data_IF_421311560471
#
_entry.id   IF_421311560471
#
_cell.length_a   1.000
_cell.length_b   1.000
_cell.length_c   1.000
_cell.angle_alpha   90.00
_cell.angle_beta   90.00
_cell.angle_gamma   90.00
#
_symmetry.space_group_name_H-M   'P 1'
#
loop_
_entity.id
_entity.type
_entity.pdbx_description
1 polymer ?
#
# COMPACT_ATOMS: atom_id res chain seq x y z
N UNK A 1 -4.27 1.63 -3.60
CA UNK A 1 -5.70 2.52 -3.38
C UNK A 1 -5.70 3.12 -1.84
N UNK A 2 -6.42 4.26 -1.93
CA UNK A 2 -7.24 4.84 -0.75
C UNK A 2 -8.72 5.03 -0.53
N UNK A 3 -9.19 4.21 -0.02
CA UNK A 3 -10.55 3.47 0.48
C UNK A 3 -11.32 4.97 0.24
N UNK A 4 -10.79 6.32 0.21
CA UNK A 4 -11.43 7.44 0.62
C UNK A 4 -12.08 8.25 -1.03
N UNK A 5 -11.93 7.77 -2.61
CA UNK A 5 -12.27 7.87 -3.37
C UNK A 5 -12.75 6.47 -4.42
N UNK A 6 -13.57 5.69 -3.53
CA UNK A 6 -13.93 4.06 -4.57
C UNK A 6 -15.71 4.40 -4.16
N UNK A 7 -16.13 3.46 -5.22
CA UNK A 7 -17.25 3.50 -4.91
C UNK A 7 -17.42 1.92 -5.89
N UNK A 8 -18.69 1.03 -4.86
CA UNK A 8 -18.34 -0.24 -4.96
C UNK A 8 -20.08 -0.68 -5.54
N UNK A 9 -20.85 -2.14 -6.18
CA UNK A 9 -22.01 -2.15 -6.11
C UNK A 9 -22.73 -2.96 -4.74
N UNK A 10 -23.39 -2.44 -4.40
CA UNK A 10 -24.06 -3.02 -3.32
C UNK A 10 -24.05 -3.98 -3.29
N UNK A 11 -24.44 -4.88 -4.06
CA UNK A 11 -24.54 -6.14 -4.39
C UNK A 11 -23.30 -6.87 -4.15
N UNK A 12 -22.17 -6.29 -5.18
CA UNK A 12 -20.95 -7.08 -5.15
C UNK A 12 -20.09 -6.91 -3.41
N UNK A 13 -20.50 -5.98 -2.71
CA UNK A 13 -20.41 -6.26 -1.28
C UNK A 13 -20.55 -6.86 -0.12
N UNK A 14 -21.57 -7.18 -0.79
CA UNK A 14 -23.09 -8.19 0.04
C UNK A 14 -21.85 -9.66 -0.43
N UNK A 15 -21.92 -10.10 -1.54
CA UNK A 15 -21.27 -11.36 -1.60
C UNK A 15 -19.89 -11.25 -1.10
N UNK A 16 -19.33 -10.62 -1.14
CA UNK A 16 -17.79 -10.45 0.07
C UNK A 16 -18.30 -10.71 1.57
N UNK A 17 -18.96 -10.27 1.94
CA UNK A 17 -19.24 -10.26 3.60
C UNK A 17 -18.74 -8.62 3.88
N UNK A 18 -18.70 -7.45 3.37
CA UNK A 18 -18.21 -5.98 3.73
C UNK A 18 -16.47 -6.40 3.61
N UNK A 19 -16.05 -4.85 4.47
CA UNK A 19 -14.90 -4.77 4.88
C UNK A 19 -14.81 -5.71 5.90
N UNK A 20 -13.53 -6.46 5.96
CA UNK A 20 -12.89 -7.36 7.39
C UNK A 20 -13.05 -7.11 8.34
N UNK A 21 -13.67 -6.98 9.74
CA UNK A 21 -13.62 -6.30 10.58
C UNK A 21 -11.91 -6.39 11.45
N UNK A 22 -11.28 -7.70 11.15
CA UNK A 22 -10.31 -8.33 11.64
C UNK A 22 -8.31 -7.27 10.66
N UNK A 23 -9.11 -6.33 10.17
CA UNK A 23 -8.10 -5.32 9.92
C UNK A 23 -8.44 -3.61 9.60
N UNK A 24 -7.12 -2.89 9.81
CA UNK A 24 -7.69 -1.87 10.05
C UNK A 24 -6.52 -0.81 10.98
N UNK A 25 -6.60 0.30 11.00
CA UNK A 25 -6.05 1.37 11.91
C UNK A 25 -6.31 1.53 13.08
N UNK A 26 -7.49 1.13 13.60
CA UNK A 26 -8.12 1.01 15.13
C UNK A 26 -8.65 0.01 15.76
N UNK A 27 -8.19 -1.03 15.24
CA UNK A 27 -8.19 -2.76 15.64
C UNK A 27 -8.37 -3.45 14.52
N UNK A 28 -7.69 -4.66 14.76
CA UNK A 28 -7.55 -5.80 13.82
C UNK A 28 -6.77 -6.99 14.42
N UNK A 29 -7.23 -8.27 13.67
CA UNK A 29 -5.87 -9.53 13.96
C UNK A 29 -4.71 -9.24 13.98
N UNK A 30 -4.24 -8.50 13.71
CA UNK A 30 -2.79 -8.62 13.59
C UNK A 30 -2.32 -7.19 14.05
N UNK A 31 -1.46 -7.21 15.11
CA UNK A 31 -0.90 -6.70 15.49
C UNK A 31 0.42 -6.17 15.91
N UNK A 32 1.42 -5.30 15.51
CA UNK A 32 2.94 -5.47 15.48
C UNK A 32 3.37 -4.64 16.76
N UNK A 33 3.44 -4.49 17.88
CA UNK A 33 4.18 -3.52 18.71
C UNK A 33 2.99 -2.60 18.70
N UNK A 34 3.12 -1.13 18.21
CA UNK A 34 2.51 0.07 18.56
C UNK A 34 1.63 0.40 16.83
N UNK A 35 1.47 -0.77 16.46
CA UNK A 35 0.31 -0.54 15.14
C UNK A 35 -0.25 -1.46 14.81
N UNK A 36 -0.98 -1.49 13.83
CA UNK A 36 -2.00 -2.64 13.24
C UNK A 36 -1.88 -1.90 11.74
N UNK A 37 -1.59 -3.59 10.90
CA UNK A 37 -1.63 -3.04 9.51
C UNK A 37 -2.90 -2.58 9.19
N UNK A 38 -2.50 -1.96 7.88
CA UNK A 38 -3.43 -1.14 6.89
C UNK A 38 -3.54 -1.37 5.31
N UNK A 39 -4.74 -1.48 5.40
CA UNK A 39 -4.66 -2.55 3.64
C UNK A 39 -6.55 -2.88 3.39
N UNK A 40 -7.26 -2.68 4.14
CA UNK A 40 -8.57 -2.74 4.22
C UNK A 40 -8.96 -2.68 2.44
N UNK A 41 -8.95 -1.97 1.90
CA UNK A 41 -9.35 -1.60 0.57
C UNK A 41 -8.43 -2.72 -0.29
N UNK A 42 -7.36 -2.94 -0.04
CA UNK A 42 -6.73 -3.47 -1.05
C UNK A 42 -6.81 -5.00 -0.79
N UNK A 43 -6.99 -5.67 0.36
CA UNK A 43 -7.90 -6.91 1.07
C UNK A 43 -9.12 -6.95 0.18
N UNK A 44 -10.59 -6.05 0.29
CA UNK A 44 -11.54 -6.20 -0.35
C UNK A 44 -11.22 -6.49 -1.99
N UNK A 45 -10.59 -5.57 -2.26
CA UNK A 45 -10.47 -5.52 -3.53
C UNK A 45 -10.27 -6.64 -4.63
N UNK A 46 -8.48 -7.56 -3.32
CA UNK A 46 -8.69 -8.74 -4.00
C UNK A 46 -9.86 -9.94 -3.66
N UNK A 47 -10.61 -9.90 -2.71
CA UNK A 47 -12.14 -10.36 -2.27
C UNK A 47 -12.79 -10.36 -3.47
N UNK A 48 -13.17 -9.28 -4.09
CA UNK A 48 -13.70 -8.95 -4.91
C UNK A 48 -13.10 -9.44 -5.83
N UNK A 49 -11.91 -9.51 -6.50
CA UNK A 49 -11.52 -10.19 -7.90
C UNK A 49 -11.08 -11.72 -7.17
N UNK A 50 -11.35 -12.01 -6.52
CA UNK A 50 -11.52 -13.56 -6.20
C UNK A 50 -13.00 -14.58 -6.46
N UNK A 51 -13.68 -13.60 -5.49
CA UNK A 51 -15.10 -14.43 -5.87
C UNK A 51 -16.00 -13.95 -6.55
N UNK A 52 -15.54 -12.92 -7.69
CA UNK A 52 -16.63 -12.45 -8.60
C UNK A 52 -16.16 -12.34 -10.06
N UNK A 53 -16.21 -13.55 -10.53
CA UNK A 53 -15.92 -13.47 -12.06
C UNK A 53 -16.21 -12.67 -13.17
N UNK A 54 -15.62 -12.08 -14.10
CA UNK A 54 -15.15 -10.89 -14.27
C UNK A 54 -15.41 -9.86 -13.43
N UNK A 55 -15.27 -9.45 -12.00
CA UNK A 55 -15.17 -8.26 -11.65
C UNK A 55 -13.59 -7.11 -12.30
N UNK A 56 -14.30 -5.87 -12.73
CA UNK A 56 -13.54 -5.30 -12.50
C UNK A 56 -13.33 -4.35 -12.16
N UNK A 57 -12.02 -3.31 -11.37
CA UNK A 57 -11.65 -2.12 -10.87
C UNK A 57 -11.66 -1.30 -12.11
N UNK A 58 -12.39 -0.27 -12.49
CA UNK A 58 -12.34 0.66 -12.87
C UNK A 58 -11.62 2.01 -12.74
N UNK A 59 -10.85 2.40 -12.44
CA UNK A 59 -9.88 3.80 -12.88
C UNK A 59 -10.88 5.06 -13.89
N UNK A 60 -11.34 5.98 -13.30
CA UNK A 60 -11.82 6.79 -14.08
C UNK A 60 -11.15 8.13 -13.68
N UNK A 61 -10.51 8.98 -14.92
CA UNK A 61 -9.28 9.92 -14.43
C UNK A 61 -10.80 11.00 -14.30
N UNK A 62 -11.54 10.77 -15.41
CA UNK A 62 -12.25 12.64 -14.86
C UNK A 62 -12.70 12.95 -13.42
N UNK A 63 -12.92 11.71 -12.69
CA UNK A 63 -13.90 11.78 -10.99
C UNK A 63 -12.32 12.77 -10.67
N UNK A 64 -12.73 13.28 -9.94
CA UNK A 64 -11.45 14.45 -9.02
C UNK A 64 -11.96 14.68 -7.34
N UNK A 65 -11.53 13.72 -6.85
CA UNK A 65 -11.25 14.54 -5.34
C UNK A 65 -10.42 15.23 -4.62
N UNK A 66 -10.65 16.32 -4.10
CA UNK A 66 -9.87 17.38 -3.48
C UNK A 66 -9.03 16.69 -2.23
N UNK A 67 -8.04 16.29 -1.92
CA UNK A 67 -7.51 15.93 -0.28
C UNK A 67 -6.97 17.18 0.15
N UNK A 68 -7.42 17.47 1.77
CA UNK A 68 -6.68 17.97 2.38
C UNK A 68 -5.59 17.75 3.10
N UNK A 69 -4.11 17.84 2.85
CA UNK A 69 -3.31 16.80 3.67
C UNK A 69 -3.22 18.15 5.03
N UNK A 70 -2.99 17.39 6.02
CA UNK A 70 -2.78 18.45 7.07
C UNK A 70 -1.40 18.58 7.52
N UNK A 71 -0.69 19.72 7.42
CA UNK A 71 0.68 19.56 8.14
C UNK A 71 1.58 19.00 8.95
N UNK A 72 0.90 17.91 9.39
CA UNK A 72 1.58 16.94 10.48
C UNK A 72 2.20 16.03 9.73
N UNK A 73 1.38 15.62 8.57
CA UNK A 73 1.77 14.54 7.53
C UNK A 73 3.07 14.90 6.92
N UNK A 74 3.50 16.11 6.88
CA UNK A 74 5.15 16.25 6.56
C UNK A 74 6.19 16.34 7.33
N UNK A 75 5.57 15.97 8.90
CA UNK A 75 7.12 15.71 9.79
C UNK A 75 7.50 14.35 9.44
N UNK A 76 9.08 14.81 9.18
CA UNK A 76 9.87 13.43 9.37
C UNK A 76 9.65 12.11 10.18
N UNK A 77 8.84 12.15 10.78
CA UNK A 77 8.66 11.10 11.90
C UNK A 77 7.35 10.41 11.22
N UNK A 78 6.58 10.75 11.12
CA UNK A 78 5.03 10.71 10.48
C UNK A 78 5.66 9.88 8.96
N UNK A 79 6.10 10.70 8.38
CA UNK A 79 6.49 9.63 6.61
C UNK A 79 7.36 8.52 6.97
N UNK A 80 8.50 8.49 8.16
CA UNK A 80 8.88 7.18 8.35
C UNK A 80 8.56 6.24 9.04
N UNK A 81 7.49 6.34 9.83
CA UNK A 81 6.66 5.42 10.58
C UNK A 81 5.39 4.80 9.45
N UNK A 82 5.10 6.17 8.26
CA UNK A 82 4.06 5.37 7.57
C UNK A 82 4.49 5.00 6.35
N UNK A 83 6.16 5.30 6.14
CA UNK A 83 6.50 4.56 5.12
C UNK A 83 6.73 3.02 5.86
N UNK A 84 7.20 2.99 6.70
CA UNK A 84 7.62 1.36 7.85
C UNK A 84 5.96 0.68 7.42
N UNK A 85 4.96 1.44 8.34
CA UNK A 85 3.84 0.70 7.93
C UNK A 85 3.32 0.17 6.84
N UNK A 86 3.33 0.92 5.97
CA UNK A 86 3.14 0.60 4.64
C UNK A 86 3.75 -0.48 4.07
N UNK A 87 4.73 -0.37 3.90
CA UNK A 87 5.90 -1.94 3.45
C UNK A 87 5.36 -3.70 4.36
N UNK A 88 5.35 -2.90 5.93
CA UNK A 88 4.83 -4.06 6.68
C UNK A 88 3.46 -4.61 5.70
N UNK A 89 2.41 -3.85 5.70
CA UNK A 89 0.86 -3.84 5.42
C UNK A 89 1.15 -4.65 4.05
N UNK A 90 1.88 -4.18 2.96
CA UNK A 90 2.33 -4.60 1.94
C UNK A 90 2.65 -6.20 2.15
N UNK A 91 3.10 -6.51 2.47
CA UNK A 91 4.16 -7.97 3.06
C UNK A 91 2.60 -8.84 3.52
N UNK A 92 1.46 -8.22 4.58
CA UNK A 92 0.98 -9.00 5.08
C UNK A 92 -0.47 -9.13 4.10
N UNK A 93 -0.90 -8.43 3.13
CA UNK A 93 -1.89 -8.61 2.31
C UNK A 93 -1.15 -9.61 1.06
N UNK A 94 0.09 -9.44 0.61
CA UNK A 94 0.60 -10.32 -0.09
C UNK A 94 0.80 -12.30 0.27
N UNK A 95 1.18 -12.22 1.68
CA UNK A 95 0.82 -13.25 2.80
C UNK A 95 -0.87 -13.68 2.68
N UNK A 96 -1.58 -13.42 3.07
CA UNK A 96 -2.92 -14.02 3.04
C UNK A 96 -3.69 -14.05 1.63
N UNK A 97 -3.16 -13.67 0.54
CA UNK A 97 -3.81 -13.62 -0.79
C UNK A 97 -2.61 -14.61 -1.79
N UNK A 98 -1.60 -15.15 -0.86
CA UNK A 98 -0.69 -15.92 -1.99
C UNK A 98 -1.27 -17.06 -2.29
N UNK A 99 -1.77 -17.71 -1.84
CA UNK A 99 -2.64 -19.03 -2.46
C UNK A 99 -3.88 -19.01 -3.41
N UNK A 100 -4.07 -18.07 -2.93
CA UNK A 100 -5.14 -17.50 -3.82
C UNK A 100 -4.86 -16.96 -6.01
N UNK A 101 -3.65 -16.50 -5.56
CA UNK A 101 -3.23 -16.07 -6.94
C UNK A 101 -1.89 -16.43 -7.47
N UNK A 102 -1.85 -17.79 -7.30
CA UNK A 102 -0.62 -18.44 -7.18
C UNK A 102 0.22 -17.73 -8.96
N UNK A 103 -0.72 -17.65 -9.79
CA UNK A 103 -0.26 -17.41 -11.35
C UNK A 103 -0.25 -15.85 -11.85
N UNK A 104 -0.90 -15.21 -10.62
CA UNK A 104 -1.28 -13.50 -10.66
C UNK A 104 -0.37 -12.98 -9.79
N UNK A 105 0.31 -11.93 -10.15
CA UNK A 105 0.83 -11.41 -9.26
C UNK A 105 0.15 -10.57 -8.28
N UNK A 106 -0.14 -10.25 -7.44
CA UNK A 106 -0.79 -9.30 -6.17
C UNK A 106 -0.48 -7.77 -5.89
N UNK A 107 0.76 -7.78 -6.36
CA UNK A 107 1.37 -6.58 -5.69
C UNK A 107 1.99 -5.38 -7.45
N UNK A 108 1.32 -6.23 -8.62
CA UNK A 108 2.25 -5.30 -9.95
C UNK A 108 2.27 -3.53 -9.57
N UNK A 109 1.09 -3.46 -9.28
CA UNK A 109 0.96 -1.91 -9.40
C UNK A 109 2.09 -1.38 -8.19
N UNK A 110 2.42 -2.13 -7.14
CA UNK A 110 3.82 -1.62 -6.12
C UNK A 110 4.55 -2.01 -6.99
N UNK A 111 5.23 -2.73 -7.83
CA UNK A 111 6.41 -2.96 -8.28
C UNK A 111 6.89 -1.89 -9.21
N UNK A 112 5.49 -2.09 -9.89
CA UNK A 112 6.26 -0.93 -10.99
C UNK A 112 5.96 0.15 -10.85
N UNK A 113 5.86 0.84 -9.82
CA UNK A 113 6.13 1.85 -9.12
C UNK A 113 6.91 1.90 -8.20
N UNK A 114 7.46 0.97 -7.50
CA UNK A 114 9.07 0.66 -7.03
C UNK A 114 10.09 0.88 -8.27
N UNK A 115 10.21 0.48 -9.72
CA UNK A 115 10.79 0.61 -10.58
C UNK A 115 10.40 2.05 -11.05
N UNK A 116 9.66 2.53 -11.20
CA UNK A 116 9.61 4.19 -11.31
C UNK A 116 10.12 4.77 -10.36
N UNK A 117 10.06 4.58 -9.04
CA UNK A 117 11.24 5.38 -8.14
C UNK A 117 12.30 5.51 -8.19
N UNK A 118 12.98 3.94 -8.47
CA UNK A 118 14.71 3.65 -8.35
C UNK A 118 15.13 4.15 -9.50
N UNK A 119 14.45 4.13 -11.08
CA UNK A 119 14.98 4.59 -12.19
C UNK A 119 14.44 5.61 -13.03
N UNK A 120 12.73 5.76 -12.79
CA UNK A 120 12.52 6.94 -13.54
C UNK A 120 13.11 8.22 -13.41
N UNK A 121 12.62 7.96 -11.86
CA UNK A 121 13.01 9.17 -11.12
C UNK A 121 14.14 9.91 -10.57
N UNK A 122 14.79 8.96 -10.46
CA UNK A 122 16.27 9.93 -10.70
C UNK A 122 16.83 10.69 -12.00
N UNK A 123 16.49 9.71 -12.88
CA UNK A 123 16.76 10.30 -14.49
C UNK A 123 15.80 11.49 -14.40
N UNK A 124 14.66 11.73 -13.96
CA UNK A 124 13.61 13.16 -14.37
C UNK A 124 14.52 14.27 -13.17
N UNK A 125 14.70 13.89 -12.40
CA UNK A 125 15.75 14.30 -10.83
C UNK A 125 16.95 15.55 -11.73
N UNK A 126 17.59 14.22 -12.66
CA UNK A 126 18.76 15.35 -13.26
C UNK A 126 18.81 16.45 -14.17
N UNK A 127 17.53 16.31 -14.78
CA UNK A 127 17.17 17.18 -15.61
C UNK A 127 16.77 18.98 -14.76
N UNK A 128 16.26 18.65 -13.72
CA UNK A 128 16.26 19.74 -12.85
C UNK A 128 17.80 19.91 -11.75
N UNK A 129 18.85 19.36 -12.02
CA UNK A 129 19.72 19.51 -11.18
C UNK A 129 20.68 20.86 -11.53
N UNK A 130 20.51 21.43 -12.64
CA UNK A 130 21.12 22.81 -12.85
C UNK A 130 20.69 23.99 -12.34
N UNK A 131 18.84 23.46 -12.23
CA UNK A 131 18.03 24.82 -11.69
C UNK A 131 17.78 24.79 -10.14
N UNK A 132 17.86 23.65 -9.87
CA UNK A 132 17.86 23.64 -8.49
C UNK A 132 18.54 22.42 -7.80
N UNK A 133 19.88 22.87 -7.29
CA UNK A 133 20.43 21.49 -6.80
C UNK A 133 20.12 21.32 -5.39
N UNK A 134 19.98 22.04 -5.04
CA UNK A 134 19.11 22.31 -3.06
C UNK A 134 17.90 21.30 -3.29
N UNK A 135 16.89 21.65 -4.22
CA UNK A 135 15.62 21.35 -4.33
C UNK A 135 15.67 20.08 -4.81
N UNK A 136 16.31 19.67 -5.66
CA UNK A 136 16.79 17.76 -6.00
C UNK A 136 17.17 17.09 -4.89
N UNK A 137 18.53 17.42 -4.26
CA UNK A 137 19.13 17.03 -3.60
C UNK A 137 18.25 16.42 -2.34
N UNK A 138 17.30 17.04 -1.32
CA UNK A 138 16.14 17.12 -0.87
C UNK A 138 14.59 16.51 -1.03
N UNK A 139 14.43 16.45 -2.49
CA UNK A 139 13.70 15.32 -2.80
C UNK A 139 14.17 14.29 -3.09
N UNK A 140 15.87 13.91 -3.55
CA UNK A 140 16.18 12.46 -3.24
C UNK A 140 16.31 12.04 -2.33
N UNK A 141 16.81 12.54 -1.20
CA UNK A 141 17.26 12.59 0.36
C UNK A 141 15.76 11.92 0.65
N UNK A 142 14.29 12.27 0.38
CA UNK A 142 13.29 11.86 1.20
C UNK A 142 12.94 10.83 0.21
N UNK A 143 12.80 10.63 -1.23
CA UNK A 143 12.53 9.57 -1.88
C UNK A 143 13.46 8.28 -1.27
N UNK A 144 14.59 8.23 -1.11
CA UNK A 144 15.51 7.47 -0.84
C UNK A 144 15.24 6.85 0.39
N UNK A 145 14.78 7.59 1.45
CA UNK A 145 14.82 7.04 2.69
C UNK A 145 13.28 6.59 3.25
N UNK A 146 12.09 7.14 2.39
CA UNK A 146 10.92 6.72 2.52
C UNK A 146 10.64 5.13 1.66
N UNK A 147 11.63 5.17 0.73
CA UNK A 147 11.56 3.89 -0.43
C UNK A 147 12.55 2.40 0.93
N UNK A 148 13.80 3.03 1.65
CA UNK A 148 14.27 2.39 2.37
C UNK A 148 13.45 1.89 3.39
N UNK A 149 12.47 2.97 4.34
CA UNK A 149 11.76 2.53 5.41
C UNK A 149 10.56 1.65 5.07
N UNK A 150 9.75 1.59 3.66
CA UNK A 150 9.19 1.06 3.24
C UNK A 150 9.66 -0.58 3.13
N UNK A 151 11.20 -0.73 2.40
CA UNK A 151 11.89 -1.75 2.36
C UNK A 151 12.10 -2.58 3.67
N UNK A 152 12.33 -2.01 5.12
CA UNK A 152 12.85 -2.36 5.78
C UNK A 152 11.32 -2.88 6.88
N UNK A 153 10.07 -2.66 6.62
CA UNK A 153 8.79 -2.70 7.07
C UNK A 153 8.31 -4.11 6.50
N UNK A 154 8.59 -4.03 5.19
CA UNK A 154 8.60 -5.36 4.06
C UNK A 154 9.26 -6.53 4.67
N UNK A 155 10.89 -6.16 5.12
CA UNK A 155 11.42 -7.24 5.64
C UNK A 155 11.49 -7.64 6.91
N UNK A 156 10.76 -7.11 7.96
CA UNK A 156 10.65 -6.96 9.05
C UNK A 156 9.07 -8.03 9.48
N UNK A 157 8.45 -8.07 8.54
CA UNK A 157 7.36 -9.11 8.12
C UNK A 157 8.07 -10.65 7.42
N UNK A 158 8.91 -10.62 6.89
CA UNK A 158 9.64 -11.50 6.79
C UNK A 158 10.08 -12.26 7.70
N UNK A 159 10.97 -12.02 8.74
CA UNK A 159 11.53 -12.58 10.04
C UNK A 159 10.54 -12.88 10.53
N UNK A 160 9.17 -12.53 11.07
CA UNK A 160 8.36 -13.46 11.42
C UNK A 160 7.81 -14.57 11.48
N UNK A 161 7.60 -15.24 12.54
CA UNK A 161 7.65 -17.03 12.45
C UNK A 161 5.90 -17.03 11.15
N UNK A 162 5.74 -17.54 10.49
CA UNK A 162 4.92 -18.29 9.86
C UNK A 162 3.22 -18.62 10.45
N UNK A 163 2.78 -17.66 10.51
CA UNK A 163 1.44 -18.28 10.50
C UNK A 163 1.49 -19.56 10.37
N UNK A 164 1.28 -20.40 11.91
CA UNK A 164 0.22 -21.58 11.73
C UNK A 164 -0.54 -21.52 11.27
N UNK A 165 -1.16 -22.17 10.18
CA UNK A 165 -2.05 -23.05 9.10
C UNK A 165 -3.11 -23.29 10.32
N UNK A 166 -3.52 -22.91 11.16
CA UNK A 166 -4.60 -23.82 11.94
C UNK A 166 -5.61 -22.68 12.39
N UNK A 167 -6.28 -22.16 11.65
CA UNK A 167 -7.78 -20.91 11.85
C UNK A 167 -8.94 -22.09 10.49
N UNK A 168 -9.56 -22.80 10.97
CA UNK A 168 -10.43 -23.59 9.78
C UNK A 168 -12.01 -22.47 9.70
#
# INVERSE_FOLDING_TARGET
MGGMNCSYKREALQQVDLYRQGLGPRGGEEKIGWFHPSGEEVELSLRLRKLLDGAQIIFDPKVRAFHKVQKSRFAWTFMVKRAFRFGYSKHFVEELFHDDFQNEPILDLEREHLWHVLFKMPLSLLRELPRSPLAVWRKSLVALAVTLFVGLGYGVYFLRPARGTNEI
#
